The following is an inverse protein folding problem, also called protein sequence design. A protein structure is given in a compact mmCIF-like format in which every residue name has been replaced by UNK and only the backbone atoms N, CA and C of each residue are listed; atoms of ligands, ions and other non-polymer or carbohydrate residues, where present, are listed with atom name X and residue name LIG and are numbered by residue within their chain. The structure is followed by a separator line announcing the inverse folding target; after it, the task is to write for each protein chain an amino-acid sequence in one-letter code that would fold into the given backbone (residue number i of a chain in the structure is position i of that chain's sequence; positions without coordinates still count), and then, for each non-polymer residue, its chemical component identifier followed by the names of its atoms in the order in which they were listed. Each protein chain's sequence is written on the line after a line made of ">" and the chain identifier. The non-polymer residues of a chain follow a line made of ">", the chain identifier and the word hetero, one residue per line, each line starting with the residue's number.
data_IF_737615659091
#
_entry.id   IF_737615659091
#
_cell.length_a   1.000
_cell.length_b   1.000
_cell.length_c   1.000
_cell.angle_alpha   90.00
_cell.angle_beta   90.00
_cell.angle_gamma   90.00
#
_symmetry.space_group_name_H-M   'P 1'
#
loop_
_entity.id
_entity.type
_entity.pdbx_description
1 polymer ?
#
# COMPACT_ATOMS: atom_id res chain seq x y z
N UNK A 1 -0.18 12.46 33.32
CA UNK A 1 -0.86 11.57 32.70
C UNK A 1 -1.18 10.64 32.29
N UNK A 2 -2.08 9.95 32.76
CA UNK A 2 -2.31 8.61 32.62
C UNK A 2 -2.31 8.09 31.29
N UNK A 3 -1.64 7.37 30.88
CA UNK A 3 -1.34 7.07 29.44
C UNK A 3 -2.19 5.07 29.39
N UNK A 4 -3.61 5.73 30.02
CA UNK A 4 -4.64 4.25 29.46
C UNK A 4 -5.20 4.43 27.88
N UNK A 5 -4.99 3.27 27.00
CA UNK A 5 -5.43 3.18 25.75
C UNK A 5 -6.68 3.17 26.31
N UNK A 6 -8.08 4.04 24.85
CA UNK A 6 -8.83 3.45 25.77
C UNK A 6 -9.45 2.21 25.00
N UNK A 7 -10.61 2.34 26.03
CA UNK A 7 -11.29 0.32 25.75
C UNK A 7 -11.57 -0.20 24.20
N UNK A 8 -12.26 0.56 23.60
CA UNK A 8 -12.28 0.36 21.97
C UNK A 8 -11.33 0.23 21.22
N UNK A 9 -10.34 0.96 21.51
CA UNK A 9 -9.08 1.18 20.79
C UNK A 9 -8.48 -0.88 20.91
N UNK A 10 -8.35 -1.12 22.53
CA UNK A 10 -8.06 -2.42 22.41
C UNK A 10 -9.10 -2.95 21.91
N UNK A 11 -10.29 -3.34 22.60
CA UNK A 11 -10.97 -4.01 21.84
C UNK A 11 -10.91 -4.70 19.91
N UNK A 12 -10.84 -3.20 19.52
CA UNK A 12 -10.39 -3.15 18.07
C UNK A 12 -9.24 -3.97 17.60
N UNK A 13 -8.17 -3.47 18.37
CA UNK A 13 -6.80 -4.68 18.56
C UNK A 13 -7.31 -6.28 18.57
N UNK A 14 -7.78 -6.58 19.56
CA UNK A 14 -7.99 -7.71 20.03
C UNK A 14 -8.84 -8.28 19.36
N UNK A 15 -10.07 -7.59 18.28
CA UNK A 15 -10.76 -8.31 17.06
C UNK A 15 -9.78 -8.79 16.40
N UNK A 16 -8.98 -7.91 15.39
CA UNK A 16 -8.62 -7.52 14.22
C UNK A 16 -7.26 -8.66 14.29
N UNK A 17 -7.17 -9.05 15.50
CA UNK A 17 -5.77 -9.99 15.72
C UNK A 17 -5.99 -11.29 16.30
N UNK A 18 -7.68 -11.35 16.30
CA UNK A 18 -8.49 -12.88 16.11
C UNK A 18 -8.44 -12.80 14.42
N UNK A 19 -9.46 -12.14 14.05
CA UNK A 19 -10.43 -12.11 12.25
C UNK A 19 -8.73 -12.38 11.74
N UNK A 20 -7.60 -11.93 11.46
CA UNK A 20 -6.74 -11.62 11.14
C UNK A 20 -5.46 -12.66 10.69
N UNK A 21 -6.08 -13.14 12.44
CA UNK A 21 -5.00 -14.62 12.05
C UNK A 21 -5.64 -16.00 11.49
N UNK A 22 -6.71 -15.93 11.83
CA UNK A 22 -7.91 -17.07 12.01
C UNK A 22 -8.07 -17.04 9.97
N UNK A 23 -8.43 -15.61 9.18
CA UNK A 23 -7.87 -15.52 7.80
C UNK A 23 -6.63 -16.55 7.71
N UNK A 24 -5.11 -15.84 7.51
CA UNK A 24 -4.46 -15.98 7.59
C UNK A 24 -3.68 -17.30 7.75
N UNK A 25 -4.34 -18.38 8.70
CA UNK A 25 -3.63 -19.65 8.77
C UNK A 25 -4.63 -20.53 8.23
N UNK A 26 -6.18 -20.21 7.96
CA UNK A 26 -7.42 -20.64 7.21
C UNK A 26 -6.47 -20.70 5.54
N UNK A 27 -6.04 -19.35 5.00
CA UNK A 27 -5.39 -19.82 3.53
C UNK A 27 -4.24 -20.58 3.87
N UNK A 28 -3.42 -20.16 4.32
CA UNK A 28 -1.99 -21.10 4.60
C UNK A 28 -2.38 -22.61 4.87
N UNK A 29 -3.38 -22.96 5.46
CA UNK A 29 -3.60 -24.42 5.69
C UNK A 29 -4.44 -24.97 3.99
N UNK A 30 -4.86 -24.22 3.50
CA UNK A 30 -5.49 -24.38 2.20
C UNK A 30 -4.83 -24.46 1.06
N UNK A 31 -3.13 -23.79 1.53
CA UNK A 31 -2.01 -24.15 0.49
C UNK A 31 -2.50 -23.46 -0.96
N UNK A 32 -3.42 -22.60 -0.80
CA UNK A 32 -3.71 -22.30 -2.28
C UNK A 32 -2.75 -20.73 -2.55
N UNK A 33 -1.87 -20.67 -2.17
CA UNK A 33 -0.87 -19.35 -2.22
C UNK A 33 0.48 -19.94 -2.31
N UNK A 34 1.00 -20.42 -3.58
CA UNK A 34 2.59 -21.05 -3.78
C UNK A 34 3.72 -20.36 -3.44
N UNK A 35 3.67 -18.87 -2.95
CA UNK A 35 4.87 -17.97 -3.41
C UNK A 35 5.05 -16.98 -1.69
N UNK A 36 6.12 -16.94 -1.02
CA UNK A 36 5.97 -16.07 -0.03
C UNK A 36 5.61 -14.77 -0.35
N UNK A 37 5.49 -14.44 -1.50
CA UNK A 37 5.06 -13.17 -2.39
C UNK A 37 3.55 -13.05 -1.79
N UNK A 38 2.89 -13.82 -2.80
CA UNK A 38 1.75 -13.92 -2.35
C UNK A 38 1.03 -14.31 -0.86
N UNK A 39 1.34 -15.03 -0.33
CA UNK A 39 0.82 -14.96 0.84
C UNK A 39 1.06 -13.39 2.12
N UNK A 40 2.00 -13.08 1.88
CA UNK A 40 2.54 -11.41 2.81
C UNK A 40 1.58 -10.40 1.94
N UNK A 41 1.01 -10.77 0.97
CA UNK A 41 -0.04 -9.54 0.46
C UNK A 41 -1.52 -10.14 0.91
N UNK A 42 -1.66 -10.92 1.45
CA UNK A 42 -3.36 -11.67 2.36
C UNK A 42 -3.70 -11.00 3.49
N UNK A 43 -3.04 -10.57 4.32
CA UNK A 43 -3.37 -9.42 5.41
C UNK A 43 -3.23 -7.95 4.95
N UNK A 44 -2.44 -7.45 4.16
CA UNK A 44 -2.31 -6.52 3.34
C UNK A 44 -4.05 -6.54 3.06
N UNK A 45 -4.06 -7.25 1.74
CA UNK A 45 -5.29 -6.69 1.20
C UNK A 45 -6.53 -6.78 1.91
N UNK A 46 -6.86 -7.66 2.70
CA UNK A 46 -7.95 -7.47 3.86
C UNK A 46 -7.85 -6.66 4.70
N UNK A 47 -6.84 -5.88 5.33
CA UNK A 47 -6.41 -4.70 5.88
C UNK A 47 -7.15 -3.74 5.37
N UNK A 48 -6.24 -3.23 4.21
CA UNK A 48 -7.14 -2.28 3.14
C UNK A 48 -7.66 -2.22 2.68
N UNK A 49 -9.08 -3.60 2.35
CA UNK A 49 -10.17 -3.26 1.88
C UNK A 49 -11.04 -2.63 3.64
N UNK A 50 -10.95 -2.87 4.72
CA UNK A 50 -11.71 -2.92 6.29
C UNK A 50 -11.18 -1.49 6.04
N UNK A 51 -9.93 -0.74 5.94
CA UNK A 51 -9.26 0.53 5.97
C UNK A 51 -9.82 1.54 4.95
N UNK A 52 -10.07 1.01 3.88
CA UNK A 52 -11.01 2.05 3.26
C UNK A 52 -12.40 2.30 3.14
N UNK A 53 -12.95 1.08 3.51
CA UNK A 53 -14.24 1.13 3.66
C UNK A 53 -14.43 1.93 4.74
N UNK A 54 -13.69 1.50 5.87
CA UNK A 54 -13.80 2.32 7.50
C UNK A 54 -13.39 4.03 7.30
N UNK A 55 -13.12 4.64 6.19
CA UNK A 55 -13.08 5.95 5.65
C UNK A 55 -13.83 6.21 5.46
N UNK A 56 -14.65 5.46 4.54
CA UNK A 56 -16.28 6.54 3.97
C UNK A 56 -16.86 7.26 4.53
N UNK A 57 -17.45 6.89 6.06
CA UNK A 57 -18.06 7.79 6.40
C UNK A 57 -16.91 9.46 6.86
N UNK A 58 -16.21 9.41 7.12
CA UNK A 58 -15.27 10.25 7.42
C UNK A 58 -15.20 11.33 6.35
N UNK A 59 -14.70 10.33 5.01
CA UNK A 59 -14.83 10.81 3.46
C UNK A 59 -15.61 11.72 3.05
N UNK A 60 -17.07 10.87 3.42
CA UNK A 60 -18.63 11.69 3.05
C UNK A 60 -19.00 12.90 3.95
N UNK A 61 -18.33 12.70 5.25
CA UNK A 61 -18.61 13.72 6.05
C UNK A 61 -17.60 14.86 5.90
N UNK A 62 -16.45 14.79 5.16
CA UNK A 62 -15.59 15.77 4.74
C UNK A 62 -16.34 16.42 3.30
N UNK A 63 -16.67 16.16 2.22
CA UNK A 63 -17.32 15.88 0.98
C UNK A 63 -18.59 16.77 1.74
N UNK A 64 -19.46 16.56 2.44
CA UNK A 64 -20.73 17.11 2.52
C UNK A 64 -20.20 18.59 3.58
N UNK A 65 -19.29 18.33 3.97
CA UNK A 65 -18.95 19.79 4.45
C UNK A 65 -17.89 20.83 3.72
N UNK A 66 -17.57 20.67 2.33
CA UNK A 66 -16.98 21.49 1.51
C UNK A 66 -15.80 21.07 1.68
N UNK A 67 -14.80 19.91 2.02
CA UNK A 67 -13.91 19.95 2.43
C UNK A 67 -12.76 20.99 3.73
N UNK A 68 -14.38 21.26 4.73
CA UNK A 68 -14.19 22.05 5.95
C UNK A 68 -13.59 21.16 6.88
N UNK A 69 -11.89 21.20 7.23
CA UNK A 69 -11.38 20.05 7.78
C UNK A 69 -12.16 20.82 9.28
N UNK A 70 -12.29 21.79 9.55
CA UNK A 70 -12.61 22.27 10.98
C UNK A 70 -13.81 21.92 12.06
N UNK A 71 -14.32 21.02 10.85
CA UNK A 71 -15.85 20.35 11.40
C UNK A 71 -16.23 18.74 11.20
N UNK A 72 -14.38 18.47 11.46
CA UNK A 72 -14.81 17.04 11.19
C UNK A 72 -14.53 16.51 13.18
N UNK A 73 -15.13 15.25 12.77
CA UNK A 73 -15.11 14.53 13.85
C UNK A 73 -13.31 14.16 14.45
N UNK A 74 -13.19 15.00 15.71
CA UNK A 74 -11.32 14.46 15.78
C UNK A 74 -11.08 12.84 16.56
N UNK A 75 -12.11 12.66 17.12
CA UNK A 75 -12.11 11.09 17.83
C UNK A 75 -13.73 10.45 18.47
N UNK A 76 -13.91 9.57 17.70
CA UNK A 76 -15.21 8.65 18.08
C UNK A 76 -14.88 7.43 18.67
N UNK A 77 -16.02 6.45 18.80
CA UNK A 77 -15.91 5.04 18.93
C UNK A 77 -15.41 4.05 17.62
N UNK A 78 -15.86 4.25 16.81
CA UNK A 78 -15.68 3.96 15.43
C UNK A 78 -14.67 3.99 15.03
N UNK A 79 -13.86 4.76 14.94
CA UNK A 79 -12.30 5.13 14.59
C UNK A 79 -11.71 4.82 15.83
N UNK A 80 -11.48 4.38 16.99
CA UNK A 80 -10.76 3.94 17.87
C UNK A 80 -10.72 2.53 17.56
N UNK A 81 -11.93 1.71 17.56
CA UNK A 81 -12.05 0.28 17.15
C UNK A 81 -11.36 0.28 15.87
N UNK A 82 -11.34 0.87 14.57
CA UNK A 82 -10.83 1.00 13.46
C UNK A 82 -9.64 0.78 13.93
N UNK A 83 -8.84 1.97 14.25
CA UNK A 83 -7.34 1.86 14.44
C UNK A 83 -6.90 1.11 15.40
N UNK A 84 -7.53 0.66 16.27
CA UNK A 84 -7.32 -0.73 17.30
C UNK A 84 -6.82 -1.69 16.10
N UNK A 85 -8.05 -2.21 14.95
CA UNK A 85 -7.66 -3.14 14.16
C UNK A 85 -6.50 -3.09 13.46
N UNK A 86 -6.35 -1.71 12.78
CA UNK A 86 -5.16 -1.07 12.03
C UNK A 86 -3.78 -1.66 12.86
N UNK A 87 -3.70 -0.95 14.49
CA UNK A 87 -2.71 -1.28 15.15
C UNK A 87 -2.27 -3.18 15.32
N UNK A 88 -3.29 -3.69 14.85
CA UNK A 88 -3.04 -5.66 14.93
C UNK A 88 -2.62 -5.97 13.56
N UNK A 89 -3.13 -5.24 12.10
CA UNK A 89 -2.54 -5.66 10.94
C UNK A 89 -0.98 -4.90 11.35
N UNK A 90 -0.36 -4.24 11.18
CA UNK A 90 0.62 -4.05 11.57
C UNK A 90 1.93 -4.59 12.29
N UNK A 91 1.36 -5.12 13.62
CA UNK A 91 1.94 -5.85 14.26
C UNK A 91 2.03 -7.25 13.81
N UNK A 92 0.75 -7.78 13.38
CA UNK A 92 0.82 -9.37 12.52
C UNK A 92 1.59 -9.40 11.53
N UNK A 93 1.48 -8.56 10.85
CA UNK A 93 2.15 -8.65 9.30
C UNK A 93 3.84 -8.35 9.53
N UNK A 94 4.32 -7.90 10.52
CA UNK A 94 5.66 -7.91 10.93
C UNK A 94 5.98 -9.12 11.31
N UNK A 95 4.87 -9.53 12.16
CA UNK A 95 5.27 -10.64 13.56
C UNK A 95 5.25 -12.50 12.42
N UNK A 96 4.30 -12.21 11.28
CA UNK A 96 3.76 -13.10 10.34
C UNK A 96 5.39 -13.06 9.28
N UNK A 97 5.35 -12.43 9.13
CA UNK A 97 6.30 -11.98 8.26
C UNK A 97 7.92 -12.17 8.09
N UNK A 98 7.98 -12.08 9.40
CA UNK A 98 9.39 -13.00 10.11
C UNK A 98 9.53 -14.18 10.13
N UNK A 99 8.08 -14.85 10.72
CA UNK A 99 8.27 -16.41 10.92
C UNK A 99 8.15 -17.03 9.31
N UNK A 100 6.90 -16.31 8.37
CA UNK A 100 6.46 -17.07 7.25
C UNK A 100 6.78 -16.52 6.13
N UNK A 101 7.53 -15.13 5.78
CA UNK A 101 7.66 -14.51 4.52
C UNK A 101 8.77 -13.54 4.47
N UNK A 102 10.06 -13.80 5.22
CA UNK A 102 10.81 -12.96 5.56
C UNK A 102 11.62 -12.50 4.35
N UNK A 103 11.78 -13.13 3.18
CA UNK A 103 12.48 -12.55 2.14
C UNK A 103 11.22 -11.50 1.32
N UNK A 104 9.75 -12.05 1.61
CA UNK A 104 9.25 -10.68 1.41
C UNK A 104 9.32 -9.28 1.53
N UNK A 105 9.45 -9.00 3.18
CA UNK A 105 9.56 -7.98 3.71
C UNK A 105 11.15 -6.74 3.19
N UNK A 106 10.25 -6.02 2.97
CA UNK A 106 11.51 -4.82 2.43
C UNK A 106 11.75 -4.14 3.52
N UNK A 107 12.82 -3.40 3.87
CA UNK A 107 13.39 -2.62 4.68
C UNK A 107 12.25 -0.93 4.60
N UNK A 108 12.15 -0.35 3.27
CA UNK A 108 11.22 0.67 3.53
C UNK A 108 9.90 0.66 3.37
N UNK A 109 9.46 -0.47 2.32
CA UNK A 109 8.13 -1.19 2.16
C UNK A 109 7.38 -1.35 3.58
N UNK A 110 8.26 -2.43 4.07
CA UNK A 110 8.24 -2.95 5.72
C UNK A 110 7.91 -2.67 6.69
N UNK A 111 9.40 -2.57 7.21
CA UNK A 111 9.78 -2.00 8.19
C UNK A 111 9.76 -1.07 9.09
N UNK A 112 10.36 0.27 8.42
CA UNK A 112 10.20 1.66 8.48
C UNK A 112 8.70 1.73 8.44
N UNK A 113 7.88 1.58 6.83
CA UNK A 113 6.71 2.03 7.08
C UNK A 113 5.55 1.26 8.10
N UNK A 114 5.82 0.19 8.45
CA UNK A 114 4.99 -0.63 9.76
C UNK A 114 5.39 0.46 10.91
N UNK A 115 6.37 0.67 11.58
CA UNK A 115 6.94 0.84 12.53
C UNK A 115 6.63 2.83 12.80
N UNK A 116 6.72 3.29 11.46
CA UNK A 116 5.76 4.73 11.49
C UNK A 116 4.64 4.80 11.42
N UNK A 117 3.51 3.34 11.14
CA UNK A 117 2.11 3.70 11.26
C UNK A 117 1.90 3.28 12.66
N UNK A 118 2.79 2.42 13.26
CA UNK A 118 2.50 1.88 14.62
C UNK A 118 2.53 2.64 15.81
N UNK A 119 3.72 3.92 15.28
CA UNK A 119 3.82 5.72 15.78
C UNK A 119 2.82 6.27 15.75
N UNK A 120 2.58 6.63 14.49
CA UNK A 120 0.84 7.46 13.99
C UNK A 120 -0.13 6.90 14.91
N UNK A 121 -0.57 5.99 14.92
CA UNK A 121 -1.80 5.21 15.37
C UNK A 121 -1.80 5.62 16.78
N UNK A 122 -0.51 5.55 17.61
CA UNK A 122 -0.48 5.02 18.95
C UNK A 122 -0.70 7.02 19.73
N UNK A 123 0.19 7.88 18.66
CA UNK A 123 0.07 9.17 18.81
C UNK A 123 -1.47 9.84 19.13
N UNK A 124 -1.99 9.33 17.75
CA UNK A 124 -3.19 9.86 16.94
C UNK A 124 -4.37 9.14 18.35
N UNK A 125 -4.47 8.43 18.85
CA UNK A 125 -5.22 8.03 19.94
C UNK A 125 -4.96 8.59 20.76
N UNK A 126 -3.92 8.83 21.45
CA UNK A 126 -3.70 9.27 23.05
C UNK A 126 -3.57 11.11 22.84
N UNK A 127 -4.01 11.48 21.79
CA UNK A 127 -3.64 13.34 21.04
C UNK A 127 -5.35 13.03 20.67
N UNK A 128 -6.51 12.03 20.79
CA UNK A 128 -7.65 12.19 20.40
C UNK A 128 -8.12 12.79 19.34
N UNK A 129 -7.13 12.47 18.16
CA UNK A 129 -7.42 12.51 16.55
C UNK A 129 -7.18 11.48 15.66
N UNK A 130 -7.87 9.93 15.95
CA UNK A 130 -8.01 9.16 15.98
C UNK A 130 -9.17 9.04 14.57
N UNK A 131 -10.34 9.93 14.33
CA UNK A 131 -10.99 10.09 13.15
C UNK A 131 -10.03 10.32 11.95
N UNK A 132 -9.72 11.80 12.27
CA UNK A 132 -8.56 11.81 11.07
C UNK A 132 -7.28 11.26 10.28
N UNK A 133 -6.86 10.38 11.45
CA UNK A 133 -6.26 9.38 10.91
C UNK A 133 -7.17 8.22 10.03
N UNK A 134 -8.20 7.62 10.51
CA UNK A 134 -9.31 7.09 9.51
C UNK A 134 -9.91 7.28 8.34
N UNK A 135 -9.73 9.02 8.40
CA UNK A 135 -10.00 9.76 6.96
C UNK A 135 -9.18 9.47 6.31
N UNK A 136 -7.46 9.80 6.47
CA UNK A 136 -6.97 8.76 5.63
C UNK A 136 -6.87 7.98 5.30
N UNK A 137 -7.46 6.80 5.43
CA UNK A 137 -7.66 5.81 4.77
C UNK A 137 -8.28 5.48 3.46
N UNK A 138 -8.66 6.18 2.99
CA UNK A 138 -8.78 6.05 1.81
C UNK A 138 -7.73 5.91 0.96
N UNK A 139 -6.38 6.41 1.52
CA UNK A 139 -5.32 6.45 0.49
C UNK A 139 -5.10 4.84 0.44
N UNK A 140 -5.15 3.95 1.08
CA UNK A 140 -5.54 2.67 0.63
C UNK A 140 -5.77 1.86 -0.69
N UNK A 141 -6.76 3.04 -0.81
CA UNK A 141 -6.94 2.20 -2.76
C UNK A 141 -6.62 2.18 -3.21
N UNK A 142 -5.33 2.60 -3.85
CA UNK A 142 -4.05 1.53 -4.60
C UNK A 142 -3.58 0.58 -4.09
N UNK A 143 -2.93 0.52 -2.51
CA UNK A 143 -2.90 -1.07 -2.21
C UNK A 143 -3.74 -1.91 -2.43
N UNK A 144 -4.58 -1.35 -2.44
CA UNK A 144 -5.78 -2.79 -2.79
C UNK A 144 -5.73 -3.37 -3.99
N UNK A 145 -5.56 -2.66 -4.83
CA UNK A 145 -5.23 -2.66 -6.61
C UNK A 145 -3.84 -3.34 -6.71
N UNK A 146 -2.62 -3.28 -5.73
CA UNK A 146 -1.48 -3.59 -5.84
C UNK A 146 -1.61 -5.00 -5.19
N UNK A 147 -2.06 -5.14 -4.26
CA UNK A 147 -3.02 -6.41 -3.51
C UNK A 147 -2.99 -7.47 -4.61
N UNK A 148 -4.23 -6.43 -5.44
CA UNK A 148 -5.17 -7.72 -6.06
C UNK A 148 -3.91 -8.22 -7.39
N UNK A 149 -3.22 -7.60 -8.11
CA UNK A 149 -2.44 -7.68 -9.10
C UNK A 149 -1.12 -8.91 -8.66
N UNK A 150 -0.73 -8.75 -7.15
CA UNK A 150 -0.09 -9.52 -6.28
C UNK A 150 -0.40 -10.50 -6.10
N UNK A 151 -1.55 -11.12 -5.64
CA UNK A 151 -2.81 -12.41 -5.35
C UNK A 151 -2.75 -13.26 -6.79
N UNK A 152 -3.04 -12.12 -7.33
CA UNK A 152 -3.40 -12.67 -8.80
C UNK A 152 -2.83 -12.13 -10.05
N UNK A 153 -1.69 -13.02 -10.52
CA UNK A 153 -1.63 -11.76 -11.99
C UNK A 153 -2.36 -11.93 -13.23
N UNK A 154 -3.23 -12.08 -13.47
CA UNK A 154 -3.92 -11.54 -14.32
C UNK A 154 -4.52 -10.32 -13.68
N UNK A 155 -5.04 -9.85 -12.58
CA UNK A 155 -5.67 -8.88 -12.44
C UNK A 155 -4.70 -7.66 -12.01
N UNK A 156 -3.13 -7.70 -12.26
CA UNK A 156 -2.41 -7.01 -12.52
C UNK A 156 -2.39 -5.89 -13.52
N UNK A 157 -3.13 -4.48 -12.81
CA UNK A 157 -3.20 -3.39 -13.49
C UNK A 157 -2.19 -2.56 -13.41
N UNK A 158 -0.95 -2.30 -13.78
CA UNK A 158 -0.01 -1.34 -13.36
C UNK A 158 -0.42 0.17 -13.93
N UNK A 159 -1.35 0.54 -14.79
CA UNK A 159 -1.93 1.96 -14.88
C UNK A 159 -3.30 2.07 -13.84
N UNK A 160 -4.02 1.33 -13.65
CA UNK A 160 -5.04 1.19 -12.51
C UNK A 160 -4.51 1.43 -11.20
N UNK A 161 -3.10 1.13 -10.63
CA UNK A 161 -2.64 1.47 -9.49
C UNK A 161 -2.28 2.86 -9.70
N UNK A 162 -1.64 3.40 -10.38
CA UNK A 162 -0.68 4.38 -10.91
C UNK A 162 -1.65 5.70 -10.89
N UNK A 163 -2.58 5.95 -11.50
CA UNK A 163 -3.90 6.07 -11.27
C UNK A 163 -4.69 6.63 -10.09
N UNK A 164 -4.84 5.11 -9.22
CA UNK A 164 -5.69 5.68 -7.97
C UNK A 164 -4.37 6.00 -7.07
N UNK A 165 -3.34 5.54 -7.25
CA UNK A 165 -2.31 6.34 -6.54
C UNK A 165 -1.80 7.79 -6.41
N UNK A 166 -1.80 8.53 -7.77
CA UNK A 166 -1.72 9.79 -7.90
C UNK A 166 -3.17 10.66 -6.89
N UNK A 167 -4.57 9.78 -7.87
CA UNK A 167 -5.49 10.67 -7.29
C UNK A 167 -5.41 10.91 -5.60
N UNK A 168 -5.14 9.51 -4.82
CA UNK A 168 -6.29 9.35 -3.41
C UNK A 168 -4.20 9.97 -3.03
N UNK A 169 -3.25 9.18 -3.20
CA UNK A 169 -2.19 9.43 -2.37
C UNK A 169 -1.43 10.93 -2.52
N UNK A 170 -1.97 11.10 -3.83
CA UNK A 170 -0.75 12.60 -4.03
C UNK A 170 -1.62 13.73 -4.20
N UNK A 171 -2.78 13.97 -5.06
CA UNK A 171 -3.63 14.57 -4.97
C UNK A 171 -4.53 15.28 -4.17
N UNK A 172 -5.46 14.33 -3.60
CA UNK A 172 -6.27 14.29 -2.01
C UNK A 172 -5.39 14.41 -1.27
N UNK A 173 -4.32 13.83 -0.79
CA UNK A 173 -3.66 13.84 0.53
C UNK A 173 -3.09 15.13 0.43
N UNK A 174 -2.64 16.01 -0.83
CA UNK A 174 -2.72 17.24 -0.84
C UNK A 174 -2.93 18.56 -0.46
N UNK A 175 -4.37 18.12 -1.08
CA UNK A 175 -5.82 19.14 -0.90
C UNK A 175 -5.91 18.53 1.32
N UNK A 176 -5.64 18.38 1.39
CA UNK A 176 -6.08 17.37 3.15
C UNK A 176 -4.74 18.20 3.90
N UNK A 177 -3.42 18.46 3.29
CA UNK A 177 -2.46 18.97 3.89
C UNK A 177 -2.56 20.36 4.02
N UNK A 178 -2.82 20.61 2.97
CA UNK A 178 -3.09 22.09 2.47
C UNK A 178 -4.31 22.61 3.53
N UNK A 179 -5.39 22.02 3.57
CA UNK A 179 -6.63 22.47 4.60
C UNK A 179 -6.10 22.38 5.96
N UNK A 180 -5.55 21.26 6.49
CA UNK A 180 -5.17 21.16 7.93
C UNK A 180 -4.57 22.23 7.93
N UNK A 181 -3.00 22.81 7.22
CA UNK A 181 -2.78 23.68 7.38
C UNK A 181 -2.95 24.98 7.74
N UNK A 182 -4.02 25.32 6.78
CA UNK A 182 -4.35 26.85 7.29
C UNK A 182 -5.64 26.79 7.70
N UNK A 183 -6.48 25.53 7.98
CA UNK A 183 -7.71 25.71 8.41
C UNK A 183 -7.55 25.08 9.42
N UNK A 184 -6.93 24.25 10.06
CA UNK A 184 -7.23 23.44 11.30
C UNK A 184 -6.95 24.22 12.71
N UNK A 185 -7.86 24.01 13.51
CA UNK A 185 -7.32 24.66 14.84
C UNK A 185 -6.53 24.09 15.67
N UNK A 186 -6.15 22.33 15.06
CA UNK A 186 -5.65 21.42 15.82
C UNK A 186 -3.64 21.29 14.97
N UNK A 187 -3.13 22.41 15.62
CA UNK A 187 -1.84 22.63 14.67
C UNK A 187 -0.77 21.91 14.32
N UNK A 188 -0.89 20.60 15.17
CA UNK A 188 -0.12 19.44 14.89
C UNK A 188 -0.45 18.42 13.88
N UNK A 189 -1.98 18.29 13.26
CA UNK A 189 -2.04 17.69 12.50
C UNK A 189 -1.43 17.84 10.99
N UNK A 190 -1.64 18.65 10.63
CA UNK A 190 -0.69 18.82 9.04
C UNK A 190 0.53 18.57 8.94
N UNK A 191 1.65 18.42 10.41
CA UNK A 191 3.07 18.09 10.72
C UNK A 191 2.85 16.51 10.60
N UNK A 192 1.60 15.58 10.82
CA UNK A 192 0.67 13.77 10.73
C UNK A 192 1.16 13.99 9.09
N UNK A 193 0.39 14.41 8.60
CA UNK A 193 -0.09 14.44 7.10
C UNK A 193 1.38 14.28 6.15
N UNK A 194 2.32 15.52 6.79
CA UNK A 194 3.53 16.40 6.41
C UNK A 194 4.36 14.54 6.19
N UNK A 195 4.68 14.25 7.34
CA UNK A 195 5.36 13.19 7.81
C UNK A 195 5.11 11.77 6.51
N UNK A 196 3.99 11.82 6.49
CA UNK A 196 3.69 10.27 5.43
C UNK A 196 4.31 10.98 3.83
N UNK A 197 3.78 12.28 3.57
CA UNK A 197 3.82 12.67 2.55
C UNK A 197 4.66 12.20 1.64
N UNK A 198 6.18 12.30 1.98
CA UNK A 198 6.90 11.90 1.35
C UNK A 198 7.38 10.92 1.16
N UNK A 199 6.98 9.85 1.77
CA UNK A 199 6.96 8.02 1.37
C UNK A 199 6.26 7.95 0.11
N UNK A 200 4.91 8.48 0.18
CA UNK A 200 4.40 8.49 -0.94
C UNK A 200 4.87 9.43 -2.25
N UNK A 201 5.36 10.36 -2.63
CA UNK A 201 5.62 11.04 -3.29
C UNK A 201 7.30 10.11 -4.14
N UNK A 202 8.06 9.48 -3.22
CA UNK A 202 8.92 8.49 -3.24
C UNK A 202 8.23 7.28 -4.06
N UNK A 203 7.45 6.71 -3.75
CA UNK A 203 6.93 5.54 -4.44
C UNK A 203 5.82 5.57 -5.37
N UNK A 204 5.52 7.13 -5.68
CA UNK A 204 5.08 7.23 -6.76
C UNK A 204 6.16 7.57 -8.06
N UNK A 205 7.34 8.09 -7.56
CA UNK A 205 8.31 8.23 -8.57
C UNK A 205 8.89 6.98 -8.76
N UNK A 206 8.74 5.88 -7.86
CA UNK A 206 9.33 4.55 -8.33
C UNK A 206 7.72 3.75 -9.31
N UNK A 207 7.09 3.74 -9.20
CA UNK A 207 6.04 3.32 -9.97
C UNK A 207 6.17 3.89 -11.26
N UNK A 208 6.02 5.54 -11.33
CA UNK A 208 5.83 5.92 -12.93
C UNK A 208 7.26 5.54 -13.42
N UNK A 209 8.44 5.59 -12.78
CA UNK A 209 9.95 4.98 -13.48
C UNK A 209 9.87 3.76 -13.71
N UNK A 210 9.23 2.68 -13.44
CA UNK A 210 8.86 1.47 -13.38
C UNK A 210 8.29 1.44 -15.13
N UNK A 211 6.92 2.41 -14.88
CA UNK A 211 6.10 2.38 -16.30
C UNK A 211 6.37 2.82 -17.10
N UNK A 212 7.78 3.61 -17.25
CA UNK A 212 8.38 4.52 -18.38
C UNK A 212 9.45 3.20 -18.78
N UNK A 213 10.37 2.83 -18.05
CA UNK A 213 10.69 1.53 -18.31
C UNK A 213 10.27 0.92 -19.46
N UNK A 214 9.03 -0.30 -19.05
CA UNK A 214 8.55 -1.13 -19.42
C UNK A 214 8.37 -0.55 -20.67
N UNK A 215 7.08 0.62 -20.72
CA UNK A 215 7.05 1.15 -22.19
C UNK A 215 8.13 1.51 -22.89
N UNK A 216 8.81 1.56 -22.88
CA UNK A 216 10.63 1.92 -23.88
C UNK A 216 10.66 0.55 -23.85
N UNK A 217 10.88 -0.37 -22.87
CA UNK A 217 11.34 -1.96 -23.51
C UNK A 217 10.42 -2.20 -24.59
N UNK A 218 9.05 -2.22 -24.37
CA UNK A 218 8.62 -2.74 -25.42
C UNK A 218 8.53 -1.95 -26.76
N UNK A 219 8.46 -0.75 -26.90
CA UNK A 219 9.45 0.18 -28.31
C UNK A 219 10.38 -0.84 -28.75
N UNK A 220 11.33 -0.79 -27.63
CA UNK A 220 12.83 -1.34 -28.20
C UNK A 220 12.25 -2.91 -29.26
N UNK A 221 11.38 -3.75 -28.59
CA UNK A 221 11.15 -4.83 -28.87
C UNK A 221 10.78 -5.23 -29.92
N UNK A 222 9.60 -4.04 -29.95
CA UNK A 222 8.84 -4.01 -31.20
C UNK A 222 9.91 -3.28 -32.49
N UNK A 223 10.33 -2.58 -32.43
CA UNK A 223 11.71 -1.79 -33.15
C UNK A 223 12.49 -3.41 -33.62
N UNK A 224 12.92 -3.81 -32.98
CA UNK A 224 14.04 -4.83 -33.04
C UNK A 224 13.27 -6.14 -33.77
N UNK A 225 11.98 -6.23 -33.70
CA UNK A 225 11.01 -7.48 -34.14
C UNK A 225 10.89 -7.30 -35.46
N UNK A 226 10.76 -5.57 -35.87
CA UNK A 226 10.31 -5.58 -36.72
C UNK A 226 11.18 -5.02 -37.99
N UNK A 227 12.55 -4.76 -37.70
CA UNK A 227 14.24 -4.76 -38.43
C UNK A 227 14.34 -6.47 -38.64
N UNK A 228 14.20 -7.01 -38.15
CA UNK A 228 14.24 -8.60 -38.02
C UNK A 228 13.44 -8.99 -39.29
N UNK A 229 12.03 -8.89 -39.25
CA UNK A 229 11.06 -9.44 -40.27
C UNK A 229 11.04 -8.63 -41.74
N UNK A 230 12.48 -7.54 -41.45
CA UNK A 230 12.57 -6.65 -43.05
C UNK A 230 13.65 -7.24 -43.52
N UNK A 231 14.31 -7.53 -42.45
CA UNK A 231 15.82 -8.42 -43.28
C UNK A 231 16.20 -9.92 -43.19
N UNK A 232 15.22 -10.83 -43.49
CA UNK A 232 15.37 -12.35 -43.91
C UNK A 232 16.78 -12.54 -44.68
N UNK A 233 17.31 -12.24 -45.49
CA UNK A 233 18.77 -12.13 -46.42
C UNK A 233 19.62 -11.97 -45.50
N UNK A 234 19.84 -11.29 -45.13
CA UNK A 234 21.11 -10.66 -44.37
C UNK A 234 21.80 -11.81 -43.08
N UNK A 235 20.59 -12.29 -42.78
CA UNK A 235 20.71 -12.97 -41.66
C UNK A 235 21.65 -14.54 -41.61
N UNK A 236 21.08 -15.01 -43.29
CA UNK A 236 22.02 -16.21 -43.17
C UNK A 236 23.76 -15.79 -43.40
N UNK A 237 23.78 -14.83 -43.83
CA UNK A 237 25.29 -15.01 -43.79
C UNK A 237 26.34 -14.35 -42.50
N UNK A 238 25.42 -13.68 -41.38
CA UNK A 238 25.97 -13.22 -40.26
C UNK A 238 26.09 -15.21 -39.10
N UNK A 239 24.82 -15.71 -39.02
CA UNK A 239 24.67 -17.03 -38.20
C UNK A 239 25.87 -17.85 -39.14
N UNK A 240 26.39 -17.88 -40.17
CA UNK A 240 27.33 -18.83 -40.67
C UNK A 240 28.50 -18.47 -39.97
N UNK A 241 28.86 -17.27 -39.51
CA UNK A 241 30.28 -17.04 -38.78
C UNK A 241 30.52 -16.71 -37.33
N UNK A 242 29.39 -16.72 -36.65
CA UNK A 242 29.45 -16.61 -34.69
C UNK A 242 29.98 -18.34 -34.40
N UNK A 243 31.14 -18.23 -33.95
CA UNK A 243 31.62 -19.64 -33.23
C UNK A 243 30.10 -19.73 -32.16
N UNK A 244 30.06 -21.18 -32.03
CA UNK A 244 28.91 -21.91 -31.01
C UNK A 244 29.25 -21.62 -29.89
N UNK A 245 28.89 -21.08 -29.09
CA UNK A 245 28.80 -20.15 -27.65
C UNK A 245 28.27 -21.93 -26.53
N UNK A 246 29.44 -22.39 -25.91
CA UNK A 246 28.45 -23.56 -25.21
C UNK A 246 27.38 -23.46 -24.46
N UNK A 247 26.04 -24.31 -24.57
CA UNK A 247 25.53 -24.31 -23.66
C UNK A 247 25.67 -24.31 -22.40
N UNK A 248 25.09 -23.38 -21.83
CA UNK A 248 25.12 -23.65 -19.95
C UNK A 248 24.25 -24.09 -19.69
N UNK A 249 24.30 -25.49 -19.29
CA UNK A 249 23.29 -26.37 -18.51
C UNK A 249 22.93 -25.66 -17.50
N UNK A 250 21.72 -24.80 -16.88
CA UNK A 250 20.94 -24.96 -15.77
C UNK A 250 21.01 -25.86 -15.31
N UNK A 251 21.37 -25.91 -14.37
CA UNK A 251 21.15 -26.78 -13.02
C UNK A 251 20.93 -25.87 -11.97
#
# INVERSE_FOLDING_TARGET
>A
MQLWLPTEFLAGAALGSLVLNAIFHTVRLRGTLDTEKQLSWVLTFVACIVLTLGSVPYALLALSQGLDVSKLVLTDTFSLVLLGGFLSYLVWDLVLGLIYYISAITILTGYVHHVLYIGLTLFSVTHGVSAVLCLMFYNELPTIVLALGSLCKEWRSDLLFATTFFCTRILLHSVFLHKFYWYSDVRFLWKLLLLVFPMHLYWFYGAVRLQVKRHWSKRLSQKLSGEFNTRPEETDKLLGHLPLLPCVDRT
#
